data_IF_833141553105
#
_entry.id   IF_833141553105
#
_cell.length_a   1.000
_cell.length_b   1.000
_cell.length_c   1.000
_cell.angle_alpha   90.00
_cell.angle_beta   90.00
_cell.angle_gamma   90.00
#
_symmetry.space_group_name_H-M   'P 1'
#
loop_
_entity.id
_entity.type
_entity.pdbx_description
1 polymer ?
#
# COMPACT_ATOMS: atom_id res chain seq x y z
N UNK A 1 18.31 13.76 -0.70
CA UNK A 1 18.81 12.53 -1.33
C UNK A 1 19.96 11.93 -0.58
N UNK A 2 20.22 11.15 0.11
CA UNK A 2 21.47 10.33 0.67
C UNK A 2 21.08 8.91 1.09
N UNK A 3 21.09 7.68 -0.03
CA UNK A 3 21.22 6.24 0.35
C UNK A 3 22.45 6.16 0.76
N UNK A 4 23.13 5.93 1.98
CA UNK A 4 24.13 5.12 2.60
C UNK A 4 24.18 4.16 2.10
N UNK A 5 24.70 3.42 0.53
CA UNK A 5 24.90 2.03 0.64
C UNK A 5 26.28 1.47 1.16
N UNK A 6 26.35 0.59 2.11
CA UNK A 6 27.17 -0.22 2.24
C UNK A 6 27.34 -1.13 1.26
N UNK A 7 28.68 -0.95 -0.02
CA UNK A 7 29.42 -1.49 -0.84
C UNK A 7 29.77 -2.88 0.30
N UNK A 8 29.21 -3.95 0.18
CA UNK A 8 29.67 -5.33 0.15
C UNK A 8 28.88 -6.19 -0.64
N UNK A 9 27.63 -6.67 -0.77
CA UNK A 9 26.55 -7.74 -0.96
C UNK A 9 25.63 -7.70 -1.36
N UNK A 10 25.70 -6.70 -2.44
CA UNK A 10 24.25 -6.82 -3.22
C UNK A 10 24.14 -6.87 -4.91
N UNK A 11 24.50 -8.33 -5.16
CA UNK A 11 24.72 -8.64 -6.48
C UNK A 11 23.75 -9.74 -7.00
N UNK A 12 22.30 -9.75 -5.61
CA UNK A 12 22.04 -10.82 -6.41
C UNK A 12 20.26 -10.41 -6.27
N UNK A 13 19.81 -8.84 -6.13
CA UNK A 13 18.31 -8.77 -5.72
C UNK A 13 17.85 -7.90 -6.53
N UNK A 14 18.05 -7.64 -7.97
CA UNK A 14 17.20 -7.15 -8.89
C UNK A 14 15.85 -6.74 -8.41
N UNK A 15 15.57 -7.57 -7.44
CA UNK A 15 14.21 -7.67 -7.21
C UNK A 15 13.11 -6.42 -7.19
N UNK A 16 12.74 -6.18 -8.55
CA UNK A 16 11.79 -5.12 -8.74
C UNK A 16 11.37 -4.28 -7.18
N UNK A 17 11.81 -3.17 -7.18
CA UNK A 17 11.27 -2.30 -5.74
C UNK A 17 9.92 -1.48 -6.04
N UNK A 18 9.33 -3.23 -5.97
CA UNK A 18 7.84 -2.71 -5.76
C UNK A 18 7.48 -1.97 -4.62
N UNK A 19 7.51 -0.88 -4.44
CA UNK A 19 7.18 -0.08 -3.53
C UNK A 19 6.16 -0.53 -2.56
N UNK A 20 6.39 -1.23 -1.54
CA UNK A 20 5.01 -1.82 -0.91
C UNK A 20 4.33 -1.04 -0.40
N UNK A 21 3.20 -0.56 -1.10
CA UNK A 21 2.32 0.33 -0.45
C UNK A 21 1.28 -0.16 0.82
N UNK A 22 1.29 0.32 1.67
CA UNK A 22 0.38 -0.37 2.84
C UNK A 22 -0.96 -0.27 2.79
N UNK A 23 -1.87 -1.17 2.29
CA UNK A 23 -3.24 -1.49 2.12
C UNK A 23 -3.85 -0.45 2.87
N UNK A 24 -3.53 -0.17 4.70
CA UNK A 24 -4.37 0.79 5.61
C UNK A 24 -4.35 2.17 4.97
N UNK A 25 -2.93 2.31 5.09
CA UNK A 25 -2.72 3.78 4.36
C UNK A 25 -3.36 4.40 3.16
N UNK A 26 -3.66 3.83 2.23
CA UNK A 26 -4.44 3.64 1.22
C UNK A 26 -6.09 3.60 1.26
N UNK A 27 -6.55 2.78 2.18
CA UNK A 27 -7.61 2.41 2.72
C UNK A 27 -8.47 4.09 3.16
N UNK A 28 -7.16 4.86 4.26
CA UNK A 28 -7.54 6.33 4.99
C UNK A 28 -7.39 7.41 3.65
N UNK A 29 -6.92 7.10 2.62
CA UNK A 29 -6.94 8.01 1.44
C UNK A 29 -7.96 7.83 0.70
N UNK A 30 -8.90 6.51 0.54
CA UNK A 30 -9.88 6.27 0.26
C UNK A 30 -11.35 7.74 0.34
N UNK A 31 -10.96 7.96 1.36
CA UNK A 31 -12.25 8.99 2.02
C UNK A 31 -12.25 10.51 1.14
N UNK A 32 -10.39 10.48 0.45
CA UNK A 32 -10.68 11.56 -0.96
C UNK A 32 -10.08 10.92 -1.70
N UNK A 33 -10.64 10.66 -3.13
CA UNK A 33 -10.42 10.07 -4.31
C UNK A 33 -9.49 10.77 -5.10
N UNK A 34 -9.83 11.70 -4.80
CA UNK A 34 -9.29 13.10 -5.83
C UNK A 34 -7.46 13.39 -5.60
N UNK A 35 -7.35 13.15 -4.41
CA UNK A 35 -6.12 13.31 -4.30
C UNK A 35 -5.00 12.31 -4.80
N UNK A 36 -4.12 12.28 -5.04
CA UNK A 36 -2.71 11.54 -5.79
C UNK A 36 -2.24 10.72 -4.89
N UNK A 37 -2.59 10.69 -3.59
CA UNK A 37 -2.50 9.52 -3.37
C UNK A 37 -3.29 8.33 -2.99
N UNK A 38 -4.31 8.50 -3.43
CA UNK A 38 -5.41 8.00 -3.50
C UNK A 38 -5.24 6.95 -5.18
N UNK A 39 -4.97 8.03 -6.39
CA UNK A 39 -4.77 7.77 -7.10
C UNK A 39 -3.30 6.55 -7.20
N UNK A 40 -2.62 7.22 -6.60
CA UNK A 40 -1.35 5.94 -6.41
C UNK A 40 -1.17 4.99 -6.23
N UNK A 41 -2.57 5.14 -5.12
CA UNK A 41 -2.97 3.54 -4.39
C UNK A 41 -3.59 2.77 -5.36
N UNK A 42 -4.68 3.40 -6.29
CA UNK A 42 -5.36 2.52 -7.39
C UNK A 42 -4.13 2.31 -7.98
N UNK A 43 -3.74 2.61 -8.33
CA UNK A 43 -2.63 2.34 -9.53
C UNK A 43 -1.73 0.93 -8.82
N UNK A 44 -1.23 1.15 -7.68
CA UNK A 44 -0.81 -0.17 -7.45
C UNK A 44 -1.65 -1.48 -6.98
N UNK A 45 -2.94 -1.12 -6.87
CA UNK A 45 -3.98 -1.92 -6.62
C UNK A 45 -4.52 -3.03 -7.98
N UNK A 46 -4.01 -1.93 -8.98
CA UNK A 46 -3.90 -2.39 -10.19
C UNK A 46 -2.99 -3.48 -10.90
N UNK A 47 -2.22 -3.06 -10.44
CA UNK A 47 -0.86 -3.95 -10.72
C UNK A 47 -0.42 -5.09 -9.77
N UNK A 48 -1.57 -5.10 -8.75
CA UNK A 48 -1.27 -6.57 -8.24
C UNK A 48 -1.63 -8.08 -9.14
N UNK A 49 -1.76 -8.72 -8.41
CA UNK A 49 -2.19 -10.48 -9.26
C UNK A 49 -3.76 -10.13 -8.38
N UNK A 50 -4.57 -10.45 -9.17
CA UNK A 50 -5.71 -11.17 -8.76
C UNK A 50 -6.27 -11.60 -7.08
N UNK A 51 -5.44 -12.13 -6.35
CA UNK A 51 -5.60 -13.02 -5.30
C UNK A 51 -4.88 -11.59 -4.07
N UNK A 52 -3.42 -11.20 -4.45
CA UNK A 52 -2.98 -10.38 -4.06
C UNK A 52 -3.69 -8.89 -3.65
N UNK A 53 -4.12 -8.76 -5.04
CA UNK A 53 -5.19 -7.76 -5.02
C UNK A 53 -6.85 -7.68 -4.10
N UNK A 54 -7.51 -8.32 -4.18
CA UNK A 54 -8.18 -9.01 -3.39
C UNK A 54 -8.17 -8.62 -1.40
N UNK A 55 -6.71 -9.69 -1.65
CA UNK A 55 -6.40 -9.52 -0.32
C UNK A 55 -6.25 -8.25 0.41
N UNK A 56 -5.36 -7.42 -0.53
CA UNK A 56 -4.97 -5.63 -0.13
C UNK A 56 -6.27 -4.63 -0.37
N UNK A 57 -7.15 -5.31 -0.80
CA UNK A 57 -8.54 -4.32 -0.99
C UNK A 57 -9.51 -4.41 0.35
N UNK A 58 -9.13 -5.87 0.63
CA UNK A 58 -10.25 -6.28 1.82
C UNK A 58 -9.46 -5.41 3.14
N UNK A 59 -8.08 -5.38 3.15
CA UNK A 59 -7.32 -4.95 4.16
C UNK A 59 -7.44 -3.50 4.34
N UNK A 60 -7.44 -2.42 3.21
CA UNK A 60 -7.30 -1.44 3.10
C UNK A 60 -9.24 -0.81 3.27
N UNK A 61 -10.57 -1.75 3.02
CA UNK A 61 -11.52 -1.35 3.23
C UNK A 61 -11.69 -1.50 4.95
N UNK A 62 -11.07 -2.61 6.05
CA UNK A 62 -11.09 -3.01 6.77
C UNK A 62 -10.55 -1.59 7.64
N UNK A 63 -9.54 -0.91 7.35
CA UNK A 63 -8.65 0.00 8.01
C UNK A 63 -9.38 1.38 7.50
N UNK A 64 -10.20 1.59 6.65
CA UNK A 64 -10.86 2.88 6.49
C UNK A 64 -12.43 2.70 7.50
N UNK A 65 -13.01 1.24 7.07
CA UNK A 65 -13.69 1.12 8.18
C UNK A 65 -13.50 1.14 9.75
N UNK A 66 -12.43 0.64 10.29
CA UNK A 66 -11.82 0.41 11.49
C UNK A 66 -11.68 2.17 11.64
N UNK A 67 -11.12 3.55 10.83
CA UNK A 67 -10.92 4.48 11.11
C UNK A 67 -12.29 5.68 11.09
N UNK A 68 -12.86 5.68 9.82
CA UNK A 68 -14.26 5.85 9.42
C UNK A 68 -15.11 5.47 10.84
N UNK A 69 -15.23 3.89 11.05
CA UNK A 69 -16.67 3.92 11.87
C UNK A 69 -16.27 3.88 13.38
N UNK A 70 -14.91 3.97 13.40
CA UNK A 70 -14.79 3.47 15.09
C UNK A 70 -14.39 2.67 15.71
N UNK A 71 -14.54 1.30 15.14
CA UNK A 71 -14.81 -0.07 15.11
C UNK A 71 -14.05 -0.39 15.19
N UNK A 72 -13.24 -0.14 16.67
CA UNK A 72 -12.51 -0.68 17.60
C UNK A 72 -13.44 -1.58 18.05
N UNK A 73 -14.21 -3.16 17.72
CA UNK A 73 -15.06 -3.69 18.43
C UNK A 73 -13.60 -4.69 19.09
N UNK A 74 -13.51 -4.54 20.12
CA UNK A 74 -12.82 -5.26 21.16
C UNK A 74 -12.99 -6.83 21.47
#
# INVERSE_FOLDING_TARGET
MKCWFPLFLSALILSACRQEMDACECGKKLTNPESKAAQDCSDYWRMLDEKEGEAWREKALKCYSNETLGTDLK
#
